data_IF_256377124018
#
_entry.id   IF_256377124018
#
_cell.length_a   1.000
_cell.length_b   1.000
_cell.length_c   1.000
_cell.angle_alpha   90.00
_cell.angle_beta   90.00
_cell.angle_gamma   90.00
#
_symmetry.space_group_name_H-M   'P 1'
#
loop_
_entity.id
_entity.type
_entity.pdbx_description
1 polymer ?
#
# COMPACT_ATOMS: atom_id res chain seq x y z
N UNK A 1 14.96 50.15 23.74
CA UNK A 1 15.37 49.41 22.72
C UNK A 1 15.43 48.12 24.11
N UNK A 2 14.56 47.62 24.56
CA UNK A 2 14.40 46.30 25.65
C UNK A 2 14.72 45.26 24.98
N UNK A 3 15.85 44.63 24.96
CA UNK A 3 15.76 43.08 24.35
C UNK A 3 14.86 41.91 25.53
N UNK A 4 14.49 41.44 24.47
CA UNK A 4 13.67 40.54 25.24
C UNK A 4 14.61 39.15 25.67
N UNK A 5 13.82 38.94 26.63
CA UNK A 5 14.69 37.51 27.38
C UNK A 5 15.39 36.46 26.05
N UNK A 6 16.43 35.46 26.17
CA UNK A 6 16.35 34.37 25.39
C UNK A 6 14.73 33.33 25.92
N UNK A 7 14.47 33.18 24.92
CA UNK A 7 13.28 32.19 25.15
C UNK A 7 14.06 30.81 25.60
N UNK A 8 13.91 30.35 26.51
CA UNK A 8 14.52 29.02 26.74
C UNK A 8 13.57 27.91 26.16
N UNK A 9 14.21 26.49 25.71
CA UNK A 9 13.68 25.63 24.87
C UNK A 9 12.40 25.24 25.28
N UNK A 10 11.28 25.41 25.40
CA UNK A 10 9.62 24.69 26.19
C UNK A 10 10.33 23.18 26.39
N UNK A 11 9.97 23.16 27.95
CA UNK A 11 10.26 21.63 28.46
C UNK A 11 10.12 20.72 27.42
N UNK A 12 11.07 19.84 27.27
CA UNK A 12 11.18 18.22 26.50
C UNK A 12 9.77 17.33 27.00
N UNK A 13 9.06 17.18 26.25
CA UNK A 13 8.11 16.81 25.99
C UNK A 13 7.71 15.50 27.11
N UNK A 14 6.61 15.43 28.24
CA UNK A 14 6.53 14.44 28.91
C UNK A 14 6.60 13.08 28.67
N UNK A 15 7.15 12.38 29.07
CA UNK A 15 7.01 11.13 28.51
C UNK A 15 5.85 10.05 28.39
N UNK A 16 4.49 10.57 28.87
CA UNK A 16 2.89 10.42 28.77
C UNK A 16 2.76 10.67 26.55
N UNK A 17 3.60 12.36 26.75
CA UNK A 17 3.44 13.06 25.33
C UNK A 17 4.17 12.10 24.28
N UNK A 18 5.44 11.55 24.57
CA UNK A 18 6.00 10.70 23.58
C UNK A 18 5.24 9.88 23.23
N UNK A 19 5.40 9.01 24.22
CA UNK A 19 3.98 7.76 24.54
C UNK A 19 3.18 7.40 23.04
N UNK A 20 2.31 8.64 23.83
CA UNK A 20 0.66 8.53 22.28
C UNK A 20 1.56 9.18 20.90
N UNK A 21 2.68 9.94 20.90
CA UNK A 21 2.82 10.66 19.59
C UNK A 21 3.47 9.53 18.71
N UNK A 22 4.14 8.47 19.97
CA UNK A 22 4.51 6.94 19.13
C UNK A 22 3.24 6.30 18.57
N UNK A 23 2.48 6.14 19.69
CA UNK A 23 1.38 5.55 19.13
C UNK A 23 0.56 5.58 17.69
N UNK A 24 0.09 6.89 17.66
CA UNK A 24 0.06 7.53 16.47
C UNK A 24 0.66 7.73 15.71
N UNK A 25 1.60 7.65 15.54
CA UNK A 25 2.75 7.55 13.99
C UNK A 25 2.71 5.72 13.84
N UNK A 26 2.82 5.16 14.70
CA UNK A 26 2.51 3.78 14.27
C UNK A 26 1.17 3.53 13.23
N UNK A 27 -0.26 4.06 14.13
CA UNK A 27 -1.78 4.07 13.08
C UNK A 27 -1.41 4.45 12.10
N UNK A 28 -0.58 5.75 11.95
CA UNK A 28 -0.14 6.65 10.28
C UNK A 28 0.18 5.71 9.52
N UNK A 29 1.41 4.58 10.04
CA UNK A 29 2.09 3.95 9.22
C UNK A 29 1.05 2.63 9.05
N UNK A 30 0.56 2.27 9.86
CA UNK A 30 -0.33 0.87 9.96
C UNK A 30 -1.40 1.44 8.79
N UNK A 31 -2.14 1.80 9.00
CA UNK A 31 -2.92 2.89 8.00
C UNK A 31 -2.63 3.06 5.99
N UNK A 32 -1.25 3.78 6.68
CA UNK A 32 -0.86 3.72 4.90
C UNK A 32 -0.36 2.70 4.32
N UNK A 33 0.37 2.02 5.27
CA UNK A 33 0.36 0.26 4.58
C UNK A 33 -0.55 0.01 3.75
N UNK A 34 -1.78 -0.68 4.92
CA UNK A 34 -3.18 -0.67 4.59
C UNK A 34 -4.01 -0.03 3.55
N UNK A 35 -3.73 0.92 3.38
CA UNK A 35 -4.15 1.33 2.06
C UNK A 35 -3.68 1.53 0.81
N UNK A 36 -2.23 1.58 1.08
CA UNK A 36 -1.31 0.63 -0.21
C UNK A 36 -1.33 -0.69 -0.80
N UNK A 37 -1.51 -1.78 -0.08
CA UNK A 37 -2.26 -2.97 0.14
C UNK A 37 -3.52 -2.76 -0.70
N UNK A 38 -4.47 -2.45 -0.68
CA UNK A 38 -5.36 -1.96 -1.30
C UNK A 38 -5.86 -1.44 -2.05
N UNK A 39 -5.34 -0.34 -1.90
CA UNK A 39 -4.92 0.44 -3.93
C UNK A 39 -4.04 -0.33 -4.78
N UNK A 40 -3.25 -0.72 -4.45
CA UNK A 40 -2.38 -1.84 -5.56
C UNK A 40 -2.99 -2.70 -6.14
N UNK A 41 -3.88 -3.32 -5.08
CA UNK A 41 -4.79 -4.56 -5.60
C UNK A 41 -5.79 -4.06 -6.36
N UNK A 42 -6.05 -3.24 -6.16
CA UNK A 42 -7.09 -2.36 -6.74
C UNK A 42 -7.03 -2.01 -8.36
N UNK A 43 -5.75 -1.40 -8.33
CA UNK A 43 -5.28 -0.79 -9.45
C UNK A 43 -4.54 -2.07 -10.54
N UNK A 44 -4.27 -3.18 -10.08
CA UNK A 44 -4.26 -4.58 -10.62
C UNK A 44 -5.83 -4.73 -11.28
N UNK A 45 -6.34 -5.26 -10.42
CA UNK A 45 -8.03 -5.47 -10.54
C UNK A 45 -8.88 -4.73 -11.59
N UNK A 46 -8.73 -3.50 -11.24
CA UNK A 46 -9.10 -2.71 -12.34
C UNK A 46 -8.42 -2.43 -13.55
N UNK A 47 -7.69 -1.54 -13.06
CA UNK A 47 -6.85 -1.27 -14.77
C UNK A 47 -6.46 -2.88 -15.69
N UNK A 48 -5.91 -3.50 -15.06
CA UNK A 48 -4.91 -4.73 -15.38
C UNK A 48 -5.66 -5.68 -15.49
N UNK A 49 -7.30 -6.02 -14.77
CA UNK A 49 -7.88 -6.85 -15.12
C UNK A 49 -9.49 -6.34 -16.12
N UNK A 50 -9.49 -5.57 -15.73
CA UNK A 50 -10.62 -4.79 -16.58
C UNK A 50 -10.59 -3.69 -17.33
N UNK A 51 -9.81 -3.20 -17.24
CA UNK A 51 -10.15 -2.10 -18.47
C UNK A 51 -8.95 -2.61 -19.60
N UNK A 52 -7.88 -3.20 -19.49
CA UNK A 52 -6.77 -3.68 -20.32
C UNK A 52 -7.13 -4.70 -20.20
N UNK A 53 -7.81 -5.64 -19.73
CA UNK A 53 -7.90 -7.02 -19.48
C UNK A 53 -6.44 -7.92 -19.85
N UNK A 54 -5.63 -7.78 -19.23
CA UNK A 54 -4.63 -8.15 -19.90
C UNK A 54 -3.99 -9.88 -19.32
N UNK A 55 -4.84 -9.79 -17.81
CA UNK A 55 -4.98 -10.72 -17.34
C UNK A 55 -6.27 -11.23 -16.65
N UNK A 56 -6.42 -12.39 -16.11
CA UNK A 56 -7.65 -12.43 -14.63
C UNK A 56 -6.77 -13.14 -14.03
N UNK A 57 -7.43 -13.48 -12.57
CA UNK A 57 -7.20 -14.45 -11.12
C UNK A 57 -6.66 -15.86 -11.92
N UNK A 58 -7.46 -16.53 -13.13
CA UNK A 58 -7.39 -17.67 -13.02
C UNK A 58 -7.27 -17.94 -14.84
N UNK A 59 -6.75 -16.98 -15.39
CA UNK A 59 -6.21 -17.06 -17.20
C UNK A 59 -5.29 -18.02 -17.66
N UNK A 60 -4.60 -17.60 -16.34
CA UNK A 60 -2.75 -19.09 -16.67
C UNK A 60 -3.41 -20.22 -16.02
N UNK A 61 -4.30 -20.70 -15.41
CA UNK A 61 -4.52 -21.77 -14.87
C UNK A 61 -5.29 -22.69 -15.51
N UNK A 62 -5.86 -22.00 -16.95
CA UNK A 62 -6.64 -22.99 -17.33
C UNK A 62 -8.10 -22.47 -17.95
N UNK A 63 -8.26 -21.59 -16.93
CA UNK A 63 -9.48 -20.68 -17.41
C UNK A 63 -10.12 -19.49 -18.62
N UNK A 64 -9.95 -20.20 -19.55
CA UNK A 64 -9.39 -19.23 -20.86
C UNK A 64 -10.55 -18.12 -20.38
N UNK A 65 -10.24 -16.46 -20.68
CA UNK A 65 -10.45 -15.75 -21.03
C UNK A 65 -11.85 -15.36 -21.67
N UNK A 66 -11.43 -16.35 -23.07
CA UNK A 66 -11.96 -16.32 -24.39
C UNK A 66 -13.25 -17.28 -24.54
N UNK A 67 -13.88 -17.72 -23.80
CA UNK A 67 -14.92 -18.75 -22.97
C UNK A 67 -15.83 -17.91 -22.13
N UNK A 68 -17.58 -18.38 -22.45
CA UNK A 68 -17.94 -17.46 -21.38
C UNK A 68 -18.03 -18.40 -20.03
N UNK A 69 -17.67 -19.56 -19.59
CA UNK A 69 -17.98 -20.04 -18.72
C UNK A 69 -16.25 -19.62 -18.14
N UNK A 70 -14.80 -19.42 -18.52
CA UNK A 70 -14.19 -18.84 -18.13
C UNK A 70 -14.11 -17.87 -17.45
N UNK A 71 -14.34 -16.87 -18.53
CA UNK A 71 -14.71 -15.39 -18.01
C UNK A 71 -15.81 -15.37 -16.59
N UNK A 72 -16.92 -15.77 -16.77
CA UNK A 72 -17.32 -16.19 -15.81
C UNK A 72 -17.07 -16.69 -14.38
N UNK A 73 -15.79 -17.18 -14.49
CA UNK A 73 -14.96 -17.93 -13.23
C UNK A 73 -13.95 -17.44 -12.96
N UNK A 74 -13.14 -16.46 -13.53
CA UNK A 74 -12.34 -15.22 -13.30
C UNK A 74 -13.50 -13.95 -13.09
N UNK A 75 -14.20 -13.67 -13.32
CA UNK A 75 -15.23 -12.35 -12.96
C UNK A 75 -15.74 -12.84 -11.59
N UNK A 76 -15.63 -13.90 -11.06
CA UNK A 76 -15.68 -14.31 -9.45
C UNK A 76 -14.87 -14.25 -9.01
N UNK A 77 -13.75 -14.79 -9.40
CA UNK A 77 -11.96 -14.95 -8.74
C UNK A 77 -11.34 -13.35 -8.57
N UNK A 78 -11.84 -12.68 -9.48
CA UNK A 78 -11.70 -10.98 -10.05
C UNK A 78 -12.29 -10.64 -8.39
N UNK A 79 -13.51 -10.94 -8.35
CA UNK A 79 -14.67 -10.12 -7.30
C UNK A 79 -14.22 -10.47 -6.02
N UNK A 80 -13.75 -11.76 -5.46
CA UNK A 80 -13.07 -12.55 -4.09
C UNK A 80 -11.59 -11.67 -4.27
N UNK A 81 -10.84 -11.80 -4.61
CA UNK A 81 -10.33 -10.59 -4.67
C UNK A 81 -10.15 -9.36 -4.50
N UNK A 82 -10.90 -8.62 -5.47
CA UNK A 82 -11.36 -7.29 -4.74
C UNK A 82 -11.94 -7.07 -3.40
N UNK A 83 -12.77 -8.08 -2.76
CA UNK A 83 -12.94 -8.21 -1.18
C UNK A 83 -11.94 -8.16 -0.72
N UNK A 84 -10.91 -9.02 -1.00
CA UNK A 84 -9.75 -8.79 -0.01
C UNK A 84 -8.75 -7.56 -0.64
N UNK A 85 -8.93 -6.61 -1.57
CA UNK A 85 -8.28 -5.52 -1.64
C UNK A 85 -9.21 -4.63 -0.69
N UNK A 86 -10.51 -4.48 -1.09
CA UNK A 86 -11.36 -3.81 -0.31
C UNK A 86 -11.33 -3.85 1.43
N UNK A 87 -10.80 -4.91 1.61
CA UNK A 87 -10.90 -5.42 3.48
C UNK A 87 -9.62 -4.71 3.88
N UNK A 88 -8.95 -4.60 2.92
CA UNK A 88 -7.46 -3.55 3.29
C UNK A 88 -7.32 -2.47 3.29
N UNK A 89 -8.26 -1.82 2.14
CA UNK A 89 -8.44 0.08 2.60
C UNK A 89 -9.59 0.65 3.90
N UNK A 90 -11.00 -0.42 3.74
CA UNK A 90 -11.39 0.11 5.18
C UNK A 90 -10.61 -0.31 6.27
N UNK A 91 -9.68 -1.61 6.37
CA UNK A 91 -9.46 -1.64 7.39
C UNK A 91 -8.01 -0.42 7.69
N UNK A 92 -7.48 0.04 6.50
CA UNK A 92 -6.47 1.53 6.51
C UNK A 92 -7.59 3.01 7.10
N UNK A 93 -8.63 2.88 6.70
CA UNK A 93 -9.25 3.88 7.36
C UNK A 93 -10.09 3.68 8.82
N UNK A 94 -10.37 2.66 8.92
CA UNK A 94 -10.75 2.33 10.26
C UNK A 94 -9.46 2.67 11.32
N UNK A 95 -7.99 2.31 10.75
CA UNK A 95 -7.22 2.82 11.66
C UNK A 95 -6.86 4.03 11.99
N UNK A 96 -6.97 4.56 10.43
CA UNK A 96 -6.68 5.89 10.49
C UNK A 96 -7.60 7.01 11.05
N UNK A 97 -9.14 6.27 11.12
CA UNK A 97 -10.31 7.42 11.73
C UNK A 97 -10.07 7.31 13.09
N UNK A 98 -9.78 5.98 13.63
CA UNK A 98 -9.63 5.75 15.15
C UNK A 98 -8.54 6.76 15.58
N UNK A 99 -7.58 6.60 14.50
CA UNK A 99 -6.09 8.08 15.31
C UNK A 99 -6.59 8.98 15.38
N UNK A 100 -7.54 9.56 14.56
CA UNK A 100 -8.11 11.17 14.18
C UNK A 100 -8.88 11.17 15.38
N UNK A 101 -9.76 10.36 16.31
CA UNK A 101 -10.91 10.65 17.48
C UNK A 101 -9.38 10.70 18.39
N UNK A 102 -8.87 10.19 18.51
CA UNK A 102 -8.08 9.86 19.39
C UNK A 102 -7.44 11.95 19.83
N UNK A 103 -7.40 13.06 18.84
CA UNK A 103 -7.28 13.94 18.94
C UNK A 103 -5.46 14.69 18.93
N UNK A 104 -4.28 13.80 19.14
CA UNK A 104 -2.91 13.90 19.18
C UNK A 104 -2.10 13.73 17.87
N UNK A 105 -2.87 13.06 16.66
CA UNK A 105 -2.32 12.43 15.59
C UNK A 105 -1.01 13.74 14.99
N UNK A 106 0.45 12.90 15.43
CA UNK A 106 1.01 13.52 14.57
C UNK A 106 1.48 13.28 13.09
N UNK A 107 0.77 14.07 12.48
CA UNK A 107 0.37 14.03 10.77
C UNK A 107 1.56 14.34 10.23
N UNK A 108 2.35 13.31 9.67
CA UNK A 108 3.27 13.69 8.49
C UNK A 108 2.81 12.94 6.78
N UNK A 109 2.76 13.83 6.02
CA UNK A 109 2.48 13.44 4.88
C UNK A 109 3.40 12.62 4.10
N UNK A 110 4.42 12.66 4.13
CA UNK A 110 5.80 11.87 4.15
C UNK A 110 5.77 10.73 4.79
N UNK A 111 5.61 10.25 6.06
CA UNK A 111 6.04 9.29 6.72
C UNK A 111 3.71 8.26 6.25
N UNK A 112 3.06 9.22 5.56
CA UNK A 112 1.75 8.30 5.21
C UNK A 112 1.58 7.76 3.75
N UNK A 113 2.58 8.80 3.30
CA UNK A 113 2.74 8.66 1.52
C UNK A 113 4.55 7.58 1.88
N UNK A 114 4.99 7.48 2.20
CA UNK A 114 6.33 6.79 2.37
C UNK A 114 5.40 4.97 2.78
N UNK A 115 4.48 4.91 3.74
CA UNK A 115 4.29 3.97 4.22
C UNK A 115 2.64 2.80 3.12
N UNK A 116 2.35 4.03 2.56
CA UNK A 116 1.53 4.01 1.03
C UNK A 116 2.61 3.50 0.53
N UNK A 117 3.32 3.81 -0.33
CA UNK A 117 4.11 3.30 -1.19
C UNK A 117 4.70 2.06 -0.71
N UNK A 118 5.34 1.86 0.53
CA UNK A 118 5.48 0.44 0.86
C UNK A 118 4.37 -0.72 0.46
N UNK A 119 3.29 -0.25 1.19
CA UNK A 119 1.63 -0.88 1.32
C UNK A 119 1.41 -1.37 -0.29
N UNK A 120 1.51 -0.90 -1.23
CA UNK A 120 1.86 -0.98 -2.66
C UNK A 120 2.74 -1.87 -3.60
N UNK A 121 4.12 -1.62 -3.09
CA UNK A 121 5.34 -1.90 -3.98
C UNK A 121 5.34 -3.45 -2.53
N UNK A 122 4.65 -3.80 -1.70
CA UNK A 122 4.60 -4.88 -0.63
C UNK A 122 3.26 -5.91 -1.62
N UNK A 123 2.59 -5.56 -1.75
CA UNK A 123 1.27 -5.44 -2.44
C UNK A 123 2.19 -6.40 -4.15
N UNK A 124 2.90 -5.74 -4.86
CA UNK A 124 3.15 -5.93 -6.03
C UNK A 124 3.97 -7.61 -6.33
N UNK A 125 5.03 -6.97 -4.94
CA UNK A 125 6.36 -8.17 -4.89
C UNK A 125 5.48 -9.62 -4.22
N UNK A 126 4.48 -9.39 -2.85
CA UNK A 126 4.25 -10.89 -2.57
C UNK A 126 3.29 -11.21 -3.77
N UNK A 127 2.10 -10.83 -4.55
CA UNK A 127 1.67 -11.47 -5.37
C UNK A 127 1.83 -11.65 -6.63
N UNK A 128 3.42 -10.68 -7.11
CA UNK A 128 3.74 -11.45 -8.42
C UNK A 128 4.95 -12.56 -7.89
N UNK A 129 5.39 -12.83 -6.75
CA UNK A 129 5.86 -14.31 -6.03
C UNK A 129 5.13 -15.38 -6.17
N UNK A 130 3.79 -15.29 -5.76
CA UNK A 130 3.12 -16.16 -5.19
C UNK A 130 2.32 -16.50 -6.45
N UNK A 131 2.09 -15.70 -6.97
CA UNK A 131 0.24 -16.18 -7.89
C UNK A 131 1.25 -15.99 -9.56
N UNK A 132 2.34 -15.49 -10.08
CA UNK A 132 3.24 -15.57 -11.20
C UNK A 132 4.01 -16.32 -10.97
N UNK A 133 4.64 -16.73 -10.42
CA UNK A 133 6.20 -17.45 -9.51
C UNK A 133 5.81 -18.65 -9.32
N UNK A 134 5.81 -19.06 -8.09
CA UNK A 134 5.31 -19.94 -7.33
C UNK A 134 3.74 -20.86 -7.94
N UNK A 135 2.81 -20.34 -8.23
CA UNK A 135 1.61 -20.91 -8.69
C UNK A 135 1.64 -20.86 -9.76
N UNK A 136 1.98 -19.71 -10.58
CA UNK A 136 1.83 -19.70 -12.41
C UNK A 136 0.21 -19.84 -12.77
N UNK A 137 -0.34 -19.12 -11.88
CA UNK A 137 -1.82 -18.92 -12.34
C UNK A 137 -2.21 -17.70 -12.79
N UNK A 138 -1.51 -16.67 -12.59
CA UNK A 138 -1.97 -15.08 -13.02
C UNK A 138 -0.87 -14.57 -13.46
N UNK A 139 0.24 -14.69 -14.83
CA UNK A 139 0.81 -13.89 -15.24
C UNK A 139 0.47 -12.49 -15.69
N UNK A 140 1.14 -11.49 -15.63
CA UNK A 140 0.76 -10.10 -16.05
C UNK A 140 0.06 -9.92 -17.44
N UNK A 141 1.05 -10.34 -18.26
CA UNK A 141 0.88 -10.51 -19.97
C UNK A 141 0.96 -12.10 -20.15
N UNK A 142 0.36 -12.55 -20.49
CA UNK A 142 0.66 -13.55 -21.26
C UNK A 142 0.73 -13.97 -22.58
N UNK A 143 1.54 -14.85 -22.90
CA UNK A 143 2.12 -14.72 -24.20
C UNK A 143 3.70 -14.44 -24.23
N UNK A 144 4.18 -14.04 -25.67
CA UNK A 144 5.51 -13.37 -25.60
C UNK A 144 5.94 -12.35 -24.98
N UNK A 145 7.15 -12.75 -23.94
CA UNK A 145 7.89 -12.17 -23.07
C UNK A 145 6.91 -12.12 -21.65
N UNK A 146 6.46 -13.09 -21.14
CA UNK A 146 5.61 -13.63 -20.29
C UNK A 146 6.33 -12.99 -19.02
N UNK A 147 7.49 -13.63 -19.12
CA UNK A 147 8.55 -13.60 -17.71
C UNK A 147 9.15 -12.27 -17.57
N UNK A 148 9.37 -11.74 -18.48
CA UNK A 148 9.48 -10.20 -18.67
C UNK A 148 8.96 -9.17 -18.15
N UNK A 149 7.28 -9.44 -18.52
CA UNK A 149 6.28 -8.79 -18.04
C UNK A 149 6.51 -8.92 -16.10
N UNK A 150 6.75 -10.39 -15.77
CA UNK A 150 6.35 -10.60 -14.34
C UNK A 150 7.07 -10.34 -13.59
N UNK A 151 8.36 -10.22 -13.92
CA UNK A 151 9.82 -9.58 -13.57
C UNK A 151 9.88 -7.81 -12.89
N UNK A 152 9.28 -7.33 -14.96
CA UNK A 152 8.78 -6.00 -14.73
C UNK A 152 7.72 -5.60 -13.80
N UNK A 153 6.82 -6.40 -13.16
CA UNK A 153 6.03 -6.24 -11.84
C UNK A 153 6.82 -6.26 -10.86
N UNK A 154 7.35 -7.20 -10.30
CA UNK A 154 8.55 -7.17 -9.15
C UNK A 154 9.15 -6.08 -8.93
N UNK A 155 10.28 -6.00 -10.35
CA UNK A 155 10.74 -4.86 -10.12
C UNK A 155 10.18 -3.45 -9.76
N UNK A 156 9.05 -3.06 -10.75
CA UNK A 156 8.28 -1.97 -10.14
C UNK A 156 7.67 -2.10 -8.47
N UNK A 157 7.53 -3.31 -8.14
CA UNK A 157 7.01 -3.43 -6.98
C UNK A 157 8.06 -3.24 -5.66
N UNK A 158 9.83 -3.54 -5.91
CA UNK A 158 10.38 -3.52 -5.14
C UNK A 158 10.45 -1.98 -5.37
N UNK A 159 10.49 -1.34 -6.34
CA UNK A 159 10.94 -0.10 -6.46
C UNK A 159 10.25 0.93 -5.55
N UNK A 160 8.86 0.62 -5.86
CA UNK A 160 7.53 1.44 -5.00
C UNK A 160 7.78 1.30 -3.53
N UNK A 161 8.64 0.55 -2.56
CA UNK A 161 8.92 -0.18 -1.48
C UNK A 161 9.54 0.29 -1.05
N UNK A 162 10.92 0.46 -1.84
CA UNK A 162 12.20 1.13 -1.59
C UNK A 162 12.28 2.35 -1.55
N UNK A 163 11.55 3.08 -2.42
CA UNK A 163 11.05 4.58 -1.93
C UNK A 163 10.19 4.76 -1.22
N UNK A 164 9.07 4.35 -1.01
CA UNK A 164 9.02 4.58 0.25
C UNK A 164 9.27 4.33 1.47
N UNK A 165 9.92 3.70 1.75
CA UNK A 165 10.70 2.70 2.66
C UNK A 165 12.28 4.56 3.24
N UNK A 166 12.19 4.85 1.67
CA UNK A 166 13.15 6.28 1.90
C UNK A 166 12.83 7.49 2.13
N UNK A 167 11.22 7.48 1.62
CA UNK A 167 10.40 8.88 2.02
C UNK A 167 9.90 8.29 3.19
N UNK A 168 9.46 7.51 3.94
CA UNK A 168 8.94 7.19 5.45
C UNK A 168 10.34 7.70 6.49
N UNK A 169 11.55 6.68 5.97
CA UNK A 169 12.58 7.53 7.01
C UNK A 169 12.90 9.15 6.76
N UNK A 170 12.71 9.76 5.42
CA UNK A 170 12.91 11.72 5.04
C UNK A 170 11.84 12.10 6.38
N UNK A 171 10.83 11.41 6.28
CA UNK A 171 8.93 11.89 7.47
C UNK A 171 9.68 11.79 8.40
N UNK A 172 10.44 10.92 9.22
CA UNK A 172 10.93 10.86 10.58
C UNK A 172 12.00 11.41 11.02
N UNK A 173 12.84 12.28 10.67
CA UNK A 173 13.97 13.26 10.80
C UNK A 173 13.19 14.52 10.66
N UNK A 174 12.21 14.94 10.09
CA UNK A 174 11.61 16.06 10.03
C UNK A 174 10.85 16.50 11.51
N UNK A 175 10.74 17.61 12.37
CA UNK A 175 9.99 18.05 13.60
C UNK A 175 8.40 18.29 12.87
N UNK A 176 7.35 17.36 13.52
CA UNK A 176 6.22 17.89 13.13
C UNK A 176 5.95 19.12 13.56
N UNK A 177 5.81 19.94 12.87
CA UNK A 177 4.80 20.88 13.38
C UNK A 177 3.55 21.39 13.76
N UNK A 178 2.98 21.70 14.98
CA UNK A 178 1.66 21.59 14.89
C UNK A 178 0.97 22.57 14.19
#
# INVERSE_FOLDING_TARGET
MTANPPQTPLDSPNPLDRANQKGDRKSVVAAGVLFGLGFSGFFDGVVLHQILQWHHMLTSAGYADTTVAGLKLNTLADGLFHVVTYAFTLSGLVVLWRALERGNLAWSSKVFGGALLIGAGTFDVVEGIIDHHILGIHHVKSGPNELAWDLAFLALGATLAILGWLLLRAGQQQPTYK
#
